data_IF_316051317441
#
_entry.id   IF_316051317441
#
_cell.length_a   1.000
_cell.length_b   1.000
_cell.length_c   1.000
_cell.angle_alpha   90.00
_cell.angle_beta   90.00
_cell.angle_gamma   90.00
#
_symmetry.space_group_name_H-M   'P 1'
#
loop_
_entity.id
_entity.type
_entity.pdbx_description
1 polymer ?
#
# COMPACT_ATOMS: atom_id res chain seq x y z
N UNK A 1 29.30 -9.14 40.84
CA UNK A 1 27.99 -10.23 39.46
C UNK A 1 28.66 -10.03 38.54
N UNK A 2 29.05 -11.26 38.21
CA UNK A 2 29.70 -11.31 36.87
C UNK A 2 29.17 -11.22 35.72
N UNK A 3 29.73 -10.09 34.65
CA UNK A 3 28.09 -10.36 33.57
C UNK A 3 28.83 -11.58 33.23
N UNK A 4 26.92 -11.98 32.46
CA UNK A 4 26.66 -13.37 31.73
C UNK A 4 27.52 -13.44 31.03
N UNK A 5 28.75 -14.29 30.37
CA UNK A 5 29.08 -15.01 29.32
C UNK A 5 28.05 -15.41 28.79
N UNK A 6 27.53 -15.20 27.32
CA UNK A 6 26.77 -15.95 26.66
C UNK A 6 27.90 -17.37 26.23
N UNK A 7 27.83 -18.28 26.79
CA UNK A 7 28.40 -19.72 26.77
C UNK A 7 27.71 -20.48 24.91
N UNK A 8 28.99 -20.62 24.31
CA UNK A 8 28.63 -21.42 22.75
C UNK A 8 28.75 -20.68 21.82
N UNK A 9 29.21 -20.56 21.15
CA UNK A 9 29.71 -20.57 19.73
C UNK A 9 28.40 -21.42 19.31
N UNK A 10 27.22 -20.57 18.71
CA UNK A 10 25.90 -21.13 18.04
C UNK A 10 26.24 -21.36 16.87
N UNK A 11 26.24 -23.16 16.54
CA UNK A 11 26.60 -23.47 15.05
C UNK A 11 25.80 -22.65 14.48
N UNK A 12 26.19 -22.12 13.29
CA UNK A 12 25.66 -21.06 12.19
C UNK A 12 25.39 -22.05 11.12
N UNK A 13 24.56 -23.05 10.53
CA UNK A 13 24.75 -23.76 9.72
C UNK A 13 24.13 -22.79 8.64
N UNK A 14 24.14 -23.63 7.58
CA UNK A 14 23.81 -22.87 6.06
C UNK A 14 22.05 -22.67 6.27
N UNK A 15 21.53 -21.77 5.88
CA UNK A 15 20.06 -21.40 5.68
C UNK A 15 19.30 -22.24 5.05
N UNK A 16 18.51 -23.11 5.95
CA UNK A 16 17.30 -24.34 4.88
C UNK A 16 15.86 -23.80 5.31
N UNK A 17 15.26 -24.21 4.44
CA UNK A 17 13.55 -24.23 4.49
C UNK A 17 13.36 -25.86 5.29
N UNK A 18 12.80 -25.16 6.73
CA UNK A 18 11.71 -26.35 7.45
C UNK A 18 10.77 -26.40 7.48
N UNK A 19 9.90 -27.29 7.37
CA UNK A 19 7.98 -27.44 7.10
C UNK A 19 7.39 -26.61 6.58
N UNK A 20 7.66 -27.09 5.46
CA UNK A 20 7.38 -26.02 4.42
C UNK A 20 5.87 -26.75 3.87
N UNK A 21 5.04 -25.88 4.38
CA UNK A 21 3.07 -26.23 3.86
C UNK A 21 3.31 -25.59 2.58
N UNK A 22 3.13 -26.44 1.58
CA UNK A 22 2.52 -26.02 0.29
C UNK A 22 1.46 -26.96 -0.37
N UNK A 23 0.79 -25.90 -0.90
CA UNK A 23 -0.40 -25.94 -1.41
C UNK A 23 -0.44 -26.64 -3.19
N UNK A 24 -1.09 -27.34 -3.37
CA UNK A 24 -0.69 -28.73 -4.64
C UNK A 24 -1.82 -28.26 -5.72
N UNK A 25 -2.71 -27.56 -5.10
CA UNK A 25 -3.57 -26.71 -5.98
C UNK A 25 -4.00 -25.47 -5.78
N UNK A 26 -4.90 -24.82 -6.64
CA UNK A 26 -4.73 -23.46 -6.42
C UNK A 26 -6.07 -22.93 -7.73
N UNK A 27 -6.52 -21.54 -7.54
CA UNK A 27 -7.37 -20.92 -9.08
C UNK A 27 -6.55 -19.78 -9.93
N UNK A 28 -7.00 -19.99 -10.49
CA UNK A 28 -6.62 -18.97 -11.55
C UNK A 28 -7.26 -17.66 -10.43
N UNK A 29 -6.54 -16.70 -10.27
CA UNK A 29 -6.81 -15.07 -10.05
C UNK A 29 -7.22 -15.27 -8.35
N UNK A 30 -6.80 -16.21 -7.54
CA UNK A 30 -7.06 -16.36 -6.79
C UNK A 30 -5.64 -16.28 -5.78
N UNK A 31 -5.27 -15.54 -4.94
CA UNK A 31 -3.85 -15.57 -4.18
C UNK A 31 -3.71 -17.01 -3.58
N UNK A 32 -2.71 -17.99 -3.59
CA UNK A 32 -2.29 -18.79 -3.03
C UNK A 32 -1.57 -18.51 -2.00
N UNK A 33 -1.73 -19.09 -0.51
CA UNK A 33 -0.81 -18.83 0.65
C UNK A 33 0.12 -20.17 0.99
N UNK A 34 1.57 -19.98 0.86
CA UNK A 34 2.13 -21.15 1.48
C UNK A 34 3.28 -20.32 2.86
N UNK A 35 3.44 -21.41 3.69
CA UNK A 35 4.06 -20.99 5.11
C UNK A 35 5.35 -22.07 5.31
N UNK A 36 6.17 -21.21 5.60
CA UNK A 36 8.03 -22.15 5.94
C UNK A 36 8.33 -21.61 6.86
N UNK A 37 9.32 -22.95 7.73
CA UNK A 37 10.30 -22.00 8.52
C UNK A 37 11.42 -22.11 8.25
N UNK A 38 12.55 -21.20 8.80
CA UNK A 38 13.94 -21.68 8.63
C UNK A 38 14.52 -22.48 9.63
N UNK A 39 15.67 -23.06 9.32
CA UNK A 39 16.55 -23.77 10.69
C UNK A 39 16.88 -22.92 11.45
N UNK A 40 16.36 -21.83 11.34
CA UNK A 40 17.59 -20.97 12.05
C UNK A 40 16.86 -19.48 12.44
N UNK A 41 16.91 -18.62 13.23
CA UNK A 41 16.68 -17.47 14.02
C UNK A 41 17.52 -15.79 13.08
N UNK A 42 16.94 -15.07 12.96
CA UNK A 42 17.88 -13.70 12.46
C UNK A 42 17.53 -12.63 13.36
N UNK A 43 18.41 -11.70 14.10
CA UNK A 43 18.16 -10.88 14.36
C UNK A 43 17.29 -9.90 13.88
N UNK A 44 17.27 -9.26 13.06
CA UNK A 44 15.85 -8.53 11.93
C UNK A 44 15.65 -9.53 10.88
N UNK A 45 14.45 -10.39 11.25
CA UNK A 45 13.91 -11.14 10.04
C UNK A 45 13.52 -10.69 8.91
N UNK A 46 13.83 -9.17 9.26
CA UNK A 46 12.93 -8.08 8.14
C UNK A 46 13.54 -7.20 7.38
N UNK A 47 15.25 -7.28 7.63
CA UNK A 47 16.05 -6.93 7.04
C UNK A 47 16.47 -7.87 5.90
N UNK A 48 16.11 -7.17 4.64
CA UNK A 48 16.46 -8.48 3.57
C UNK A 48 18.27 -8.26 3.12
N UNK A 49 18.95 -7.44 3.90
CA UNK A 49 20.67 -7.35 4.04
C UNK A 49 20.96 -8.41 5.25
N UNK A 50 20.11 -8.93 5.83
CA UNK A 50 20.20 -9.77 6.87
C UNK A 50 19.64 -11.25 6.41
N UNK A 51 18.53 -11.14 5.76
CA UNK A 51 18.09 -12.70 5.30
C UNK A 51 17.23 -12.00 4.24
N UNK A 52 17.65 -12.40 3.13
CA UNK A 52 16.11 -12.26 1.88
C UNK A 52 16.04 -13.60 1.37
N UNK A 53 14.84 -13.79 1.96
CA UNK A 53 13.75 -15.24 1.67
C UNK A 53 12.77 -14.58 0.54
N UNK A 54 13.31 -15.07 -0.99
CA UNK A 54 12.34 -15.28 -1.79
C UNK A 54 11.68 -16.45 -2.69
N UNK A 55 10.55 -16.35 -3.06
CA UNK A 55 10.45 -17.74 -4.16
C UNK A 55 10.67 -17.39 -5.83
N UNK A 56 10.76 -18.52 -6.28
CA UNK A 56 10.54 -17.97 -7.90
C UNK A 56 9.79 -19.13 -8.50
N UNK A 57 8.98 -18.54 -9.27
CA UNK A 57 7.73 -18.98 -10.09
C UNK A 57 8.27 -19.58 -11.45
N UNK A 58 8.30 -20.50 -12.26
CA UNK A 58 8.13 -21.17 -13.28
C UNK A 58 6.80 -21.19 -13.91
N UNK A 59 6.13 -20.43 -14.86
CA UNK A 59 4.58 -20.60 -14.95
C UNK A 59 4.66 -21.55 -16.18
N UNK A 60 3.49 -22.46 -16.31
CA UNK A 60 3.53 -23.42 -17.44
C UNK A 60 3.88 -22.19 -19.18
N UNK A 61 4.82 -23.20 -19.67
CA UNK A 61 5.43 -22.88 -21.09
C UNK A 61 6.42 -21.24 -20.88
N UNK A 62 6.59 -20.91 -19.64
CA UNK A 62 7.97 -20.18 -19.66
C UNK A 62 9.36 -21.03 -19.51
N UNK A 63 10.21 -20.46 -20.01
CA UNK A 63 11.14 -20.77 -20.24
C UNK A 63 12.29 -20.33 -19.10
N UNK A 64 12.29 -19.11 -18.05
CA UNK A 64 12.79 -18.81 -17.18
C UNK A 64 12.28 -18.21 -15.60
N UNK A 65 12.32 -18.53 -14.43
CA UNK A 65 11.56 -18.20 -13.27
C UNK A 65 11.84 -16.82 -13.22
N UNK A 66 10.69 -16.03 -12.40
CA UNK A 66 10.77 -14.87 -11.77
C UNK A 66 10.42 -15.25 -10.35
N UNK A 67 11.23 -14.26 -9.98
CA UNK A 67 11.22 -14.62 -8.42
C UNK A 67 10.80 -13.15 -7.79
N UNK A 68 10.23 -13.76 -6.51
CA UNK A 68 9.03 -12.92 -5.85
C UNK A 68 9.78 -12.51 -4.50
N UNK A 69 9.16 -11.75 -3.54
CA UNK A 69 9.99 -11.75 -1.93
C UNK A 69 9.09 -12.93 -1.22
N UNK A 70 9.25 -12.97 -0.41
CA UNK A 70 8.88 -13.52 0.76
C UNK A 70 9.18 -12.98 1.84
N UNK A 71 7.62 -13.11 2.95
CA UNK A 71 8.16 -12.26 4.19
C UNK A 71 7.79 -12.92 5.23
N UNK A 72 8.43 -11.82 6.27
CA UNK A 72 8.58 -12.64 7.55
C UNK A 72 7.24 -12.23 8.94
N UNK A 73 6.10 -13.35 9.27
CA UNK A 73 4.94 -12.61 10.32
C UNK A 73 5.08 -13.83 11.21
N UNK A 74 3.90 -13.64 11.89
CA UNK A 74 2.94 -14.41 12.88
C UNK A 74 1.87 -14.24 13.34
N UNK A 75 0.88 -15.09 13.29
CA UNK A 75 -0.06 -15.40 13.29
C UNK A 75 -0.77 -14.08 14.52
N UNK A 76 -2.27 -14.13 14.22
CA UNK A 76 -2.73 -12.70 15.20
C UNK A 76 -3.56 -13.03 15.72
N UNK A 77 -4.33 -13.02 16.86
CA UNK A 77 -5.16 -12.95 17.26
C UNK A 77 -6.18 -11.01 17.80
N UNK A 78 -7.25 -11.43 16.65
CA UNK A 78 -8.06 -10.30 16.78
C UNK A 78 -9.18 -10.60 17.49
N UNK A 79 -9.28 -9.22 18.55
CA UNK A 79 -10.75 -9.47 19.59
C UNK A 79 -11.34 -7.76 19.37
N UNK A 80 -12.26 -7.83 20.03
CA UNK A 80 -12.89 -6.79 19.93
C UNK A 80 -13.52 -6.90 21.78
N UNK A 81 -13.52 -5.64 22.44
CA UNK A 81 -14.37 -5.46 23.74
C UNK A 81 -14.71 -4.13 23.24
N UNK A 82 -16.18 -4.53 23.47
CA UNK A 82 -16.97 -3.22 23.28
C UNK A 82 -16.85 -2.32 21.75
N UNK A 83 -15.83 -0.82 21.77
CA UNK A 83 -16.05 -0.41 21.32
C UNK A 83 -14.39 -0.86 20.61
N UNK A 84 -13.75 -1.29 21.23
CA UNK A 84 -12.31 -1.11 21.08
C UNK A 84 -11.81 -2.52 20.18
N UNK A 85 -11.14 -2.23 19.39
CA UNK A 85 -10.27 -3.82 18.38
C UNK A 85 -8.89 -3.67 19.46
N UNK A 86 -8.40 -5.13 19.73
CA UNK A 86 -7.37 -5.47 19.56
C UNK A 86 -6.82 -6.69 18.76
N UNK A 87 -5.58 -6.10 18.60
CA UNK A 87 -4.64 -7.63 17.87
C UNK A 87 -3.58 -7.52 18.25
N UNK A 88 -3.04 -9.29 18.93
CA UNK A 88 -1.73 -9.70 19.82
C UNK A 88 -1.40 -10.37 18.98
N UNK A 89 -0.06 -10.96 18.92
CA UNK A 89 0.61 -12.00 17.95
C UNK A 89 0.43 -12.89 18.99
N UNK A 90 0.17 -14.59 18.29
CA UNK A 90 0.44 -15.48 19.02
C UNK A 90 0.45 -16.62 18.14
N UNK A 91 1.25 -17.32 18.67
CA UNK A 91 2.17 -18.38 17.91
C UNK A 91 3.48 -18.35 17.83
N UNK A 92 3.84 -19.21 16.92
CA UNK A 92 5.25 -19.16 16.52
C UNK A 92 5.51 -18.32 15.39
N UNK A 93 6.68 -17.66 15.40
CA UNK A 93 6.56 -16.77 14.04
C UNK A 93 7.02 -17.88 12.27
N UNK A 94 6.81 -17.44 11.29
CA UNK A 94 7.16 -18.24 10.02
C UNK A 94 7.61 -17.23 8.53
N UNK A 95 7.98 -17.85 8.09
CA UNK A 95 8.02 -16.80 6.56
C UNK A 95 6.88 -17.17 6.09
N UNK A 96 6.17 -16.48 4.92
CA UNK A 96 4.86 -16.45 4.02
C UNK A 96 5.26 -16.07 2.65
N UNK A 97 5.23 -17.20 1.63
CA UNK A 97 4.77 -15.99 0.47
C UNK A 97 3.67 -16.61 0.08
N UNK A 98 2.86 -15.21 -0.63
CA UNK A 98 1.87 -15.14 -1.72
C UNK A 98 2.11 -15.11 -3.01
N UNK A 99 1.22 -16.35 -3.79
CA UNK A 99 1.04 -16.19 -4.88
C UNK A 99 -0.11 -16.21 -5.70
N UNK A 100 0.01 -15.40 -6.98
CA UNK A 100 -1.16 -14.96 -7.74
C UNK A 100 -0.53 -15.31 -9.30
N UNK A 101 -1.52 -16.68 -9.23
CA UNK A 101 -1.66 -17.54 -10.53
C UNK A 101 -2.45 -16.97 -11.98
N UNK A 102 -1.66 -16.16 -12.64
CA UNK A 102 -2.30 -15.70 -13.89
C UNK A 102 -2.84 -16.69 -14.99
N UNK A 103 -2.47 -17.45 -15.04
CA UNK A 103 -2.64 -18.79 -16.06
C UNK A 103 -2.94 -20.15 -15.58
N UNK A 104 -3.68 -21.17 -16.22
CA UNK A 104 -4.29 -22.29 -15.57
C UNK A 104 -2.90 -23.06 -15.56
N UNK A 105 -2.75 -24.17 -15.50
CA UNK A 105 -1.79 -25.56 -15.51
C UNK A 105 -1.01 -25.29 -14.71
N UNK A 106 0.25 -26.48 -14.88
CA UNK A 106 1.45 -26.59 -14.01
C UNK A 106 2.28 -26.01 -13.97
N UNK A 107 2.50 -24.84 -12.46
CA UNK A 107 3.58 -24.03 -12.57
C UNK A 107 4.41 -24.87 -10.88
N UNK A 108 5.85 -24.12 -11.30
CA UNK A 108 6.63 -24.62 -10.18
C UNK A 108 7.16 -23.69 -9.12
N UNK A 109 7.57 -23.78 -7.80
CA UNK A 109 7.83 -23.37 -6.92
C UNK A 109 8.91 -23.25 -6.30
N UNK A 110 9.84 -22.50 -6.15
CA UNK A 110 10.83 -23.13 -5.13
C UNK A 110 11.34 -21.76 -4.73
N UNK A 111 11.96 -21.95 -3.42
CA UNK A 111 12.29 -21.07 -2.42
C UNK A 111 13.79 -20.73 -2.38
N UNK A 112 14.13 -19.71 -2.36
CA UNK A 112 15.49 -19.27 -2.73
C UNK A 112 16.01 -18.08 -1.55
N UNK A 113 17.53 -18.25 -0.82
CA UNK A 113 17.55 -17.68 0.28
C UNK A 113 18.70 -17.29 0.48
N UNK A 114 18.81 -15.94 0.66
CA UNK A 114 20.13 -15.10 0.37
C UNK A 114 20.69 -14.91 1.76
N UNK A 115 21.64 -15.30 2.43
CA UNK A 115 21.78 -14.50 3.82
C UNK A 115 23.46 -13.86 3.61
N UNK A 116 23.65 -12.57 4.19
CA UNK A 116 24.65 -11.86 4.57
C UNK A 116 26.01 -13.00 5.02
N UNK A 117 27.04 -12.11 4.83
CA UNK A 117 28.16 -13.08 4.90
C UNK A 117 28.32 -14.21 3.94
N UNK A 118 27.22 -15.02 3.30
CA UNK A 118 27.32 -15.85 2.88
C UNK A 118 27.38 -16.02 1.19
N UNK A 119 28.42 -16.66 0.45
CA UNK A 119 28.94 -16.28 -0.94
C UNK A 119 27.93 -17.29 -2.09
N UNK A 120 26.87 -17.93 -1.44
CA UNK A 120 26.34 -19.06 -2.16
C UNK A 120 24.23 -19.05 -1.64
N UNK A 121 23.59 -18.58 -2.54
CA UNK A 121 22.44 -18.75 -2.41
C UNK A 121 21.64 -20.10 -2.37
N UNK A 122 21.14 -20.58 -1.61
CA UNK A 122 20.37 -21.53 -1.32
C UNK A 122 19.10 -21.84 -1.98
N UNK A 123 18.75 -22.77 -2.50
CA UNK A 123 17.78 -22.87 -3.07
C UNK A 123 16.73 -24.53 -2.67
N UNK A 124 15.58 -24.22 -2.51
CA UNK A 124 14.78 -25.50 -2.27
C UNK A 124 14.96 -26.43 -3.38
N UNK A 125 14.20 -28.04 -3.74
CA UNK A 125 13.52 -28.50 -4.88
C UNK A 125 12.80 -27.72 -5.21
N UNK A 126 12.33 -27.68 -6.57
CA UNK A 126 10.93 -27.62 -7.01
C UNK A 126 9.79 -28.01 -6.59
N UNK A 127 8.69 -27.66 -6.42
CA UNK A 127 7.15 -27.67 -6.34
C UNK A 127 6.87 -27.76 -7.35
N UNK A 128 5.66 -28.49 -7.58
CA UNK A 128 4.71 -28.41 -8.41
C UNK A 128 3.05 -27.85 -7.52
N UNK A 129 2.62 -27.09 -8.22
CA UNK A 129 0.69 -26.50 -8.07
C UNK A 129 0.43 -26.26 -9.46
N UNK A 130 -0.62 -27.10 -9.06
CA UNK A 130 -1.74 -27.20 -10.53
C UNK A 130 -2.64 -26.23 -9.92
N UNK A 131 -2.95 -25.34 -11.00
CA UNK A 131 -3.74 -23.81 -11.61
C UNK A 131 -4.88 -24.33 -12.46
N UNK A 132 -6.37 -24.13 -11.34
CA UNK A 132 -7.40 -24.52 -12.43
C UNK A 132 -7.99 -23.12 -12.79
N UNK A 133 -9.00 -23.22 -13.92
CA UNK A 133 -9.44 -21.43 -13.88
C UNK A 133 -10.75 -21.81 -12.94
N UNK A 134 -10.79 -20.56 -12.71
CA UNK A 134 -12.13 -19.56 -11.97
C UNK A 134 -12.93 -19.55 -12.42
N UNK A 135 -14.23 -18.26 -11.99
CA UNK A 135 -14.74 -17.69 -12.10
C UNK A 135 -14.47 -16.02 -11.84
N UNK A 136 -13.40 -15.87 -11.32
CA UNK A 136 -12.83 -14.39 -10.70
C UNK A 136 -12.78 -12.88 -12.03
N UNK A 137 -12.42 -11.94 -11.56
CA UNK A 137 -12.07 -11.36 -12.39
C UNK A 137 -10.84 -10.83 -12.57
N UNK A 138 -10.16 -11.04 -11.42
CA UNK A 138 -8.59 -11.20 -11.60
C UNK A 138 -8.49 -9.38 -11.10
N UNK A 139 -7.18 -8.97 -10.94
CA UNK A 139 -6.55 -7.31 -10.54
C UNK A 139 -6.76 -6.52 -11.82
N UNK A 140 -6.83 -5.43 -11.21
CA UNK A 140 -6.98 -4.05 -12.26
C UNK A 140 -5.85 -3.45 -13.15
N UNK A 141 -6.01 -3.50 -14.30
CA UNK A 141 -4.91 -2.82 -15.21
C UNK A 141 -5.55 -1.55 -15.92
N UNK A 142 -4.85 -0.87 -16.62
CA UNK A 142 -4.66 -0.15 -17.70
C UNK A 142 -4.97 -0.52 -18.79
N UNK A 143 -6.44 -0.45 -19.16
CA UNK A 143 -6.90 -1.05 -20.39
C UNK A 143 -5.74 -1.22 -21.83
N UNK A 144 -6.34 -2.20 -22.25
CA UNK A 144 -5.36 -2.81 -23.44
C UNK A 144 -6.31 -1.90 -24.32
N UNK A 145 -7.33 -2.14 -24.77
CA UNK A 145 -8.19 -1.66 -25.46
C UNK A 145 -8.50 0.26 -25.68
N UNK A 146 -8.49 0.53 -24.22
CA UNK A 146 -8.06 2.67 -24.37
C UNK A 146 -7.98 2.51 -22.91
N UNK A 147 -6.11 3.10 -23.45
CA UNK A 147 -5.59 3.12 -22.16
C UNK A 147 -5.65 4.39 -21.37
N UNK A 148 -6.76 5.02 -21.49
CA UNK A 148 -7.49 6.33 -20.75
C UNK A 148 -8.19 5.51 -19.36
N UNK A 149 -8.60 4.42 -19.75
CA UNK A 149 -9.30 3.72 -18.26
C UNK A 149 -8.74 2.40 -17.54
N UNK A 150 -9.55 2.05 -16.83
CA UNK A 150 -9.07 0.45 -16.54
C UNK A 150 -10.05 -0.41 -16.69
N UNK A 151 -9.07 -1.97 -17.12
CA UNK A 151 -9.72 -3.12 -17.43
C UNK A 151 -9.54 -4.46 -16.09
N UNK A 152 -10.36 -5.20 -15.86
CA UNK A 152 -10.13 -6.94 -15.07
C UNK A 152 -9.54 -7.25 -15.89
N UNK A 153 -8.41 -8.15 -15.28
CA UNK A 153 -7.35 -9.71 -16.09
C UNK A 153 -8.41 -10.19 -16.98
N UNK A 154 -9.72 -10.30 -16.66
CA UNK A 154 -10.46 -11.64 -17.15
C UNK A 154 -11.19 -10.46 -18.37
N UNK A 155 -10.93 -9.47 -18.94
CA UNK A 155 -11.32 -8.53 -19.97
C UNK A 155 -12.28 -8.00 -20.15
N UNK A 156 -13.12 -7.68 -18.60
CA UNK A 156 -13.97 -6.16 -18.59
C UNK A 156 -13.61 -5.42 -18.07
N UNK A 157 -14.44 -4.32 -18.67
CA UNK A 157 -13.97 -3.00 -18.33
C UNK A 157 -14.40 -2.39 -16.97
N UNK A 158 -14.03 -1.57 -16.51
CA UNK A 158 -13.33 -1.43 -14.88
C UNK A 158 -13.84 0.34 -14.96
N UNK A 159 -14.87 0.49 -14.16
CA UNK A 159 -14.94 2.32 -13.91
C UNK A 159 -15.11 2.26 -12.49
N UNK A 160 -14.25 2.79 -11.39
CA UNK A 160 -14.49 2.72 -9.95
C UNK A 160 -14.75 3.83 -9.53
N UNK A 161 -15.86 3.70 -8.70
CA UNK A 161 -16.37 4.50 -8.07
C UNK A 161 -16.23 4.18 -6.61
N UNK A 162 -15.79 5.19 -6.08
CA UNK A 162 -15.12 5.37 -4.76
C UNK A 162 -15.12 6.25 -3.73
N UNK A 163 -14.42 6.15 -2.69
CA UNK A 163 -14.24 7.24 -0.89
C UNK A 163 -13.18 7.05 -0.74
N UNK A 164 -12.93 8.12 -0.44
CA UNK A 164 -11.73 8.02 0.26
C UNK A 164 -12.12 8.23 2.19
N UNK A 165 -11.75 6.86 2.33
CA UNK A 165 -12.21 6.75 3.75
C UNK A 165 -10.48 6.44 4.41
N UNK A 166 -9.12 7.54 4.78
CA UNK A 166 -7.94 7.57 5.31
C UNK A 166 -7.79 7.34 6.79
N UNK A 167 -9.17 7.68 7.52
CA UNK A 167 -9.54 7.32 8.43
C UNK A 167 -10.73 6.86 9.15
N UNK A 168 -10.81 5.77 10.15
CA UNK A 168 -11.99 5.43 10.66
C UNK A 168 -12.26 6.34 12.18
N UNK A 169 -11.66 7.52 12.34
CA UNK A 169 -12.23 8.31 12.94
C UNK A 169 -12.10 9.57 12.85
N UNK A 170 -13.11 10.74 13.30
CA UNK A 170 -12.81 11.77 12.74
C UNK A 170 -12.79 13.21 13.69
N UNK A 171 -11.83 13.49 14.11
CA UNK A 171 -11.14 14.03 14.98
C UNK A 171 -11.37 15.57 14.86
N UNK A 172 -11.62 16.08 13.52
CA UNK A 172 -11.67 17.60 12.92
C UNK A 172 -13.33 17.38 12.70
N UNK A 173 -14.19 16.83 12.46
CA UNK A 173 -15.06 16.31 12.44
C UNK A 173 -16.30 17.19 13.94
N UNK A 174 -15.49 16.34 14.82
CA UNK A 174 -15.85 16.25 16.39
C UNK A 174 -15.84 17.92 16.63
N UNK A 175 -14.62 18.78 16.29
CA UNK A 175 -13.99 19.74 16.18
C UNK A 175 -14.98 20.92 15.37
N UNK A 176 -15.13 20.61 14.23
CA UNK A 176 -15.63 21.94 13.24
C UNK A 176 -17.31 21.77 13.21
N UNK A 177 -18.01 20.47 13.08
CA UNK A 177 -19.24 20.27 12.83
C UNK A 177 -19.98 19.33 13.74
N UNK A 178 -19.03 19.10 14.91
CA UNK A 178 -19.96 18.77 16.35
C UNK A 178 -20.54 17.26 16.18
N UNK A 179 -19.85 16.84 15.34
CA UNK A 179 -19.71 14.86 15.15
C UNK A 179 -19.51 14.37 16.52
N UNK A 180 -20.88 13.50 16.87
CA UNK A 180 -21.12 12.81 18.00
C UNK A 180 -19.37 12.07 18.29
N UNK A 181 -18.56 12.16 18.91
CA UNK A 181 -17.40 11.02 19.34
C UNK A 181 -17.50 9.73 18.98
N UNK A 182 -17.17 9.68 17.44
CA UNK A 182 -16.95 7.65 17.14
C UNK A 182 -15.94 7.08 17.61
N UNK A 183 -16.01 6.21 18.82
CA UNK A 183 -14.80 5.47 19.06
C UNK A 183 -14.32 4.58 18.42
N UNK A 184 -13.09 4.78 18.14
CA UNK A 184 -12.33 3.64 17.36
C UNK A 184 -12.12 2.47 17.52
N UNK A 185 -13.08 1.87 16.30
CA UNK A 185 -13.45 0.25 16.53
C UNK A 185 -12.50 -0.46 15.58
N UNK A 186 -11.14 0.37 15.25
CA UNK A 186 -10.54 -0.42 14.36
C UNK A 186 -11.30 -1.03 13.18
N UNK A 187 -10.52 -2.05 12.80
CA UNK A 187 -11.07 -2.92 11.55
C UNK A 187 -12.81 -2.84 11.19
N UNK A 188 -13.52 -2.95 12.36
CA UNK A 188 -14.91 -2.74 12.80
C UNK A 188 -15.52 -1.86 12.36
N UNK A 189 -15.47 -1.30 12.21
CA UNK A 189 -15.81 0.29 11.01
C UNK A 189 -15.55 0.69 10.05
N UNK A 190 -14.43 0.00 9.28
CA UNK A 190 -14.01 -0.07 7.98
C UNK A 190 -14.71 -1.95 7.17
N UNK A 191 -15.10 -2.34 7.86
CA UNK A 191 -16.06 -3.65 7.51
C UNK A 191 -17.11 -3.14 7.49
N UNK A 192 -17.57 -2.37 8.36
CA UNK A 192 -19.16 -1.85 8.12
C UNK A 192 -18.76 -0.62 6.90
N UNK A 193 -18.04 0.25 6.74
CA UNK A 193 -17.85 1.18 5.47
C UNK A 193 -18.21 0.45 4.15
N UNK A 194 -17.36 -0.61 3.96
CA UNK A 194 -17.47 -2.22 3.09
C UNK A 194 -18.30 -2.82 2.60
N UNK A 195 -19.41 -2.78 3.80
CA UNK A 195 -20.45 -3.57 3.80
C UNK A 195 -21.68 -2.81 2.71
N UNK A 196 -21.56 -1.43 3.96
CA UNK A 196 -22.64 -0.68 3.20
C UNK A 196 -21.84 0.22 1.40
N UNK A 197 -20.75 0.29 1.32
CA UNK A 197 -20.09 0.78 -0.29
C UNK A 197 -20.80 -0.06 -0.75
N UNK A 198 -20.28 -1.41 -0.67
CA UNK A 198 -20.83 -3.03 -1.54
C UNK A 198 -22.09 -2.76 -2.16
N UNK A 199 -22.98 -2.57 -0.93
CA UNK A 199 -24.91 -2.86 -1.51
C UNK A 199 -25.17 -1.61 -1.88
N UNK A 200 -24.36 -0.21 -2.12
CA UNK A 200 -24.32 0.73 -2.54
C UNK A 200 -24.01 0.85 -4.01
N UNK A 201 -23.46 -0.19 -4.74
CA UNK A 201 -22.41 0.15 -5.49
C UNK A 201 -21.06 0.93 -5.47
N UNK A 202 -20.54 1.06 -4.74
CA UNK A 202 -18.90 1.41 -4.60
C UNK A 202 -18.45 0.26 -4.39
N UNK A 203 -17.00 0.20 -5.36
CA UNK A 203 -15.83 -0.59 -5.46
C UNK A 203 -14.85 -0.24 -5.12
N UNK A 204 -14.42 1.38 -4.82
CA UNK A 204 -13.19 1.03 -4.55
C UNK A 204 -13.03 2.17 -3.43
N UNK A 205 -12.42 1.81 -2.04
CA UNK A 205 -12.03 2.55 -1.09
C UNK A 205 -10.47 3.04 -0.85
N UNK A 206 -10.38 4.63 -1.02
CA UNK A 206 -9.05 4.92 -0.74
C UNK A 206 -8.21 4.55 1.12
N UNK A 207 -7.03 3.56 1.53
CA UNK A 207 -7.06 3.65 2.93
C UNK A 207 -5.40 3.85 2.89
N UNK A 208 -5.21 4.33 3.58
CA UNK A 208 -4.00 4.90 4.44
C UNK A 208 -3.10 4.13 5.15
N UNK A 209 -1.79 3.77 4.97
CA UNK A 209 -1.08 3.26 5.63
C UNK A 209 0.00 4.34 6.59
N UNK A 210 -1.33 5.04 7.32
CA UNK A 210 -0.61 6.28 8.64
C UNK A 210 -0.70 5.43 9.82
N UNK A 211 -0.09 6.58 10.65
CA UNK A 211 0.70 6.41 11.67
C UNK A 211 -0.89 5.93 12.60
N UNK A 212 -1.94 6.60 12.23
CA UNK A 212 -3.09 6.15 13.21
C UNK A 212 -3.67 4.82 12.69
N UNK A 213 -3.56 4.02 11.56
CA UNK A 213 -4.35 3.26 11.32
C UNK A 213 -3.32 1.63 10.83
N UNK A 214 -2.60 2.12 9.41
CA UNK A 214 -2.27 0.78 8.84
C UNK A 214 -0.95 0.84 8.97
N UNK A 215 0.03 2.03 9.13
CA UNK A 215 1.06 2.21 8.89
C UNK A 215 1.64 0.99 9.85
N UNK A 216 2.87 -0.02 9.18
CA UNK A 216 3.70 -0.68 9.80
C UNK A 216 4.92 -0.36 10.50
N UNK A 217 5.63 0.73 9.76
CA UNK A 217 6.82 1.20 10.32
C UNK A 217 6.22 2.72 10.80
N UNK A 218 6.98 3.06 12.29
CA UNK A 218 6.62 4.11 12.69
C UNK A 218 7.29 4.58 14.03
N UNK A 219 7.85 5.43 14.73
CA UNK A 219 8.40 5.75 16.00
C UNK A 219 8.05 5.00 17.16
N UNK A 220 9.10 4.68 17.63
CA UNK A 220 8.91 3.68 19.33
C UNK A 220 8.10 4.35 20.69
N UNK A 221 7.72 5.54 20.41
CA UNK A 221 6.80 6.24 20.69
C UNK A 221 5.30 5.77 20.93
N UNK A 222 4.84 4.82 20.29
CA UNK A 222 3.34 4.08 19.79
C UNK A 222 3.82 2.50 19.87
N UNK A 223 2.80 2.17 20.75
CA UNK A 223 2.29 0.98 20.80
C UNK A 223 2.66 -0.21 19.98
N UNK A 224 3.56 -1.14 20.00
CA UNK A 224 4.45 -2.07 18.43
C UNK A 224 4.56 -1.54 17.57
N UNK A 225 5.42 -0.25 17.99
CA UNK A 225 6.40 0.12 16.91
C UNK A 225 7.97 -0.11 17.48
N UNK A 226 9.19 -0.05 17.04
CA UNK A 226 10.16 -0.29 17.10
C UNK A 226 11.16 0.82 16.17
N UNK A 227 10.67 1.79 15.47
CA UNK A 227 11.90 2.79 14.64
C UNK A 227 11.89 1.87 13.22
N UNK A 228 13.04 2.49 12.27
CA UNK A 228 13.30 1.86 11.20
C UNK A 228 13.99 0.84 11.68
N UNK A 229 13.10 -0.13 10.32
CA UNK A 229 13.60 -1.17 9.69
C UNK A 229 12.70 -2.70 10.54
N UNK A 230 12.00 -2.10 11.47
CA UNK A 230 10.91 -3.06 12.14
C UNK A 230 9.37 -2.55 11.62
N UNK A 231 9.30 -4.08 11.84
CA UNK A 231 7.39 -3.61 11.10
C UNK A 231 6.64 -4.50 12.45
N UNK A 232 5.15 -3.44 12.40
CA UNK A 232 3.97 -3.66 13.42
C UNK A 232 3.58 -5.25 12.69
N UNK A 233 3.94 -6.14 13.40
CA UNK A 233 2.97 -7.42 12.70
C UNK A 233 1.40 -7.10 12.92
N UNK A 234 0.94 -6.88 13.89
CA UNK A 234 -0.65 -6.24 14.46
C UNK A 234 -1.02 -5.95 13.05
N UNK A 235 -0.15 -4.48 13.19
CA UNK A 235 -0.74 -3.27 11.74
C UNK A 235 -0.90 -4.17 10.46
N UNK A 236 0.19 -4.69 10.29
CA UNK A 236 -0.19 -5.55 9.15
C UNK A 236 -1.00 -6.66 9.04
N UNK A 237 -1.50 -6.99 10.13
CA UNK A 237 -2.49 -8.39 10.26
C UNK A 237 -4.24 -7.87 10.00
N UNK A 238 -4.22 -6.51 10.60
CA UNK A 238 -5.25 -5.60 10.31
C UNK A 238 -5.68 -5.64 8.92
N UNK A 239 -4.41 -5.32 7.99
CA UNK A 239 -4.82 -4.73 6.94
C UNK A 239 -4.91 -6.19 6.02
N UNK A 240 -4.21 -7.33 6.57
CA UNK A 240 -4.36 -9.04 5.63
C UNK A 240 -6.08 -8.71 6.28
N UNK A 241 -6.55 -8.72 7.34
CA UNK A 241 -8.15 -8.83 7.58
C UNK A 241 -8.97 -7.91 6.87
N UNK A 242 -8.50 -6.37 6.93
CA UNK A 242 -9.50 -5.64 5.38
C UNK A 242 -9.12 -6.26 4.54
N UNK A 243 -8.53 -6.41 3.62
CA UNK A 243 -8.39 -6.76 2.38
C UNK A 243 -9.17 -8.51 2.01
N UNK A 244 -8.88 -9.41 3.19
CA UNK A 244 -10.36 -10.37 3.10
C UNK A 244 -11.33 -10.00 2.64
N UNK A 245 -11.52 -9.15 3.76
CA UNK A 245 -12.66 -8.74 4.14
C UNK A 245 -13.28 -7.93 2.64
N UNK A 246 -12.92 -6.68 1.98
CA UNK A 246 -12.93 -6.06 0.75
C UNK A 246 -13.03 -6.92 -0.26
N UNK A 247 -12.24 -7.99 -0.64
CA UNK A 247 -12.54 -9.11 -1.53
C UNK A 247 -13.82 -9.93 -1.67
N UNK A 248 -13.64 -10.36 -0.32
CA UNK A 248 -15.55 -11.12 -0.16
C UNK A 248 -16.22 -10.03 -1.05
N UNK A 249 -16.47 -8.70 -0.24
CA UNK A 249 -17.56 -7.90 -0.60
C UNK A 249 -17.36 -6.96 -2.30
N UNK A 250 -16.18 -7.35 -2.81
CA UNK A 250 -16.14 -6.89 -4.31
C UNK A 250 -15.48 -5.51 -4.36
N UNK A 251 -15.25 -4.91 -3.23
CA UNK A 251 -14.57 -4.02 -2.98
C UNK A 251 -13.03 -3.92 -3.10
N UNK A 252 -12.28 -3.04 -3.78
CA UNK A 252 -11.28 -3.01 -3.99
C UNK A 252 -10.65 -1.52 -3.27
N UNK A 253 -9.24 -1.59 -2.71
CA UNK A 253 -8.49 -0.53 -1.94
C UNK A 253 -6.85 -0.18 -2.88
N UNK A 254 -7.37 1.33 -3.14
CA UNK A 254 -6.17 2.04 -3.28
C UNK A 254 -5.13 1.90 -1.93
N UNK A 255 -4.19 1.72 -1.75
CA UNK A 255 -3.48 1.42 -0.40
C UNK A 255 -2.33 2.75 -0.36
N UNK A 256 -2.22 3.72 -0.09
CA UNK A 256 -1.77 4.49 0.35
C UNK A 256 -0.83 4.43 1.66
N UNK A 257 0.46 4.35 0.82
CA UNK A 257 2.10 4.00 1.58
C UNK A 257 1.97 5.12 2.74
N UNK A 258 2.08 6.33 2.02
CA UNK A 258 2.49 7.51 3.45
C UNK A 258 1.26 8.76 2.73
N UNK A 259 1.28 9.58 3.73
CA UNK A 259 0.35 10.49 3.55
C UNK A 259 1.77 12.39 3.65
N UNK A 260 1.02 13.18 2.99
CA UNK A 260 1.92 14.31 3.46
C UNK A 260 2.55 14.67 4.19
N UNK A 261 1.29 14.30 5.55
CA UNK A 261 1.63 14.87 7.33
C UNK A 261 3.34 14.18 7.58
N UNK A 262 3.46 13.19 6.81
CA UNK A 262 4.54 12.42 7.27
C UNK A 262 6.00 13.11 7.05
N UNK A 263 6.12 13.89 6.21
CA UNK A 263 7.03 14.63 5.78
C UNK A 263 6.80 16.23 6.37
N UNK A 264 6.33 16.42 6.85
CA UNK A 264 5.93 18.22 7.13
C UNK A 264 5.57 18.37 8.32
N UNK A 265 5.83 19.79 8.83
CA UNK A 265 5.53 20.52 10.26
C UNK A 265 4.66 21.69 9.78
N UNK A 266 3.92 21.44 8.18
CA UNK A 266 2.55 22.14 8.07
C UNK A 266 1.40 21.51 7.92
N UNK A 267 0.90 20.84 6.82
CA UNK A 267 -0.37 20.39 6.62
C UNK A 267 -0.49 18.48 7.39
N UNK A 268 -1.47 18.52 8.72
CA UNK A 268 -1.63 17.45 9.36
C UNK A 268 -0.24 16.86 9.66
N UNK A 269 0.42 17.58 10.65
CA UNK A 269 1.96 17.75 11.25
C UNK A 269 2.39 16.16 11.51
N UNK A 270 3.01 15.49 11.30
CA UNK A 270 3.63 14.18 11.83
C UNK A 270 5.05 14.07 11.72
N UNK A 271 6.05 15.47 11.66
CA UNK A 271 7.38 15.13 11.28
C UNK A 271 8.09 14.98 12.93
N UNK A 272 7.23 15.45 13.60
CA UNK A 272 8.19 15.73 15.18
C UNK A 272 7.74 14.21 15.75
N UNK A 273 6.77 13.29 15.32
CA UNK A 273 6.59 12.06 15.70
C UNK A 273 7.50 10.97 14.68
N UNK A 274 7.99 11.87 13.42
CA UNK A 274 8.39 10.80 12.47
C UNK A 274 9.99 9.77 12.95
N UNK A 275 9.74 8.65 12.62
CA UNK A 275 10.77 8.07 13.09
C UNK A 275 12.35 8.36 12.29
N UNK A 276 11.91 8.86 11.25
CA UNK A 276 13.29 9.60 10.55
C UNK A 276 14.05 10.46 11.30
N UNK A 277 13.11 11.46 12.50
CA UNK A 277 13.85 12.71 12.83
C UNK A 277 14.40 12.59 13.68
N UNK A 278 16.09 13.26 14.00
CA UNK A 278 16.99 12.57 14.58
C UNK A 278 16.46 13.55 15.66
N UNK A 279 15.99 14.77 15.57
CA UNK A 279 15.66 15.66 17.07
C UNK A 279 14.21 15.37 17.67
N UNK A 280 13.62 13.98 17.27
CA UNK A 280 12.38 13.33 17.89
C UNK A 280 13.50 12.81 19.23
N UNK A 281 12.08 13.03 20.28
CA UNK A 281 12.32 12.21 21.36
C UNK A 281 12.83 11.21 21.60
N UNK A 282 12.41 10.45 20.52
CA UNK A 282 12.50 8.99 20.41
C UNK A 282 14.10 8.39 19.55
N UNK A 283 14.75 9.43 18.56
CA UNK A 283 15.23 9.54 17.80
C UNK A 283 16.75 8.33 17.98
N UNK A 284 17.18 7.72 19.41
CA UNK A 284 18.09 7.33 19.31
C UNK A 284 17.40 5.53 19.11
N UNK A 285 16.06 5.48 20.05
CA UNK A 285 15.48 4.01 19.90
C UNK A 285 14.85 3.54 18.31
N UNK A 286 14.37 5.01 17.74
CA UNK A 286 13.77 5.44 16.16
C UNK A 286 14.91 4.59 15.04
N UNK A 287 16.62 4.37 15.81
CA UNK A 287 17.23 4.71 14.37
C UNK A 287 17.35 5.95 13.92
N UNK A 288 17.06 6.90 14.35
CA UNK A 288 16.55 8.57 13.41
C UNK A 288 17.79 9.22 13.15
N UNK A 289 18.01 9.73 11.80
CA UNK A 289 18.80 10.24 11.24
C UNK A 289 18.88 11.70 10.38
N UNK A 290 17.81 12.05 9.89
CA UNK A 290 17.22 13.04 9.28
C UNK A 290 17.05 14.28 10.13
N UNK A 291 17.89 15.76 9.72
CA UNK A 291 18.02 16.53 10.70
C UNK A 291 16.74 17.58 9.89
N UNK A 292 16.17 17.04 9.08
CA UNK A 292 14.87 18.45 8.39
C UNK A 292 13.97 16.79 7.55
N UNK A 293 12.24 16.90 7.17
CA UNK A 293 11.72 16.11 6.42
C UNK A 293 11.59 16.34 5.05
N UNK A 294 12.82 17.27 4.19
CA UNK A 294 13.21 17.27 2.44
C UNK A 294 14.18 16.94 2.48
N UNK A 295 14.99 16.33 3.47
CA UNK A 295 16.53 15.20 3.54
C UNK A 295 15.96 13.67 2.85
N UNK A 296 14.63 13.49 2.70
CA UNK A 296 14.42 11.78 2.41
C UNK A 296 14.77 12.06 1.11
N UNK A 297 14.09 12.85 0.10
CA UNK A 297 14.13 12.49 -0.83
C UNK A 297 16.05 12.42 -1.83
N UNK A 298 16.85 12.77 -0.71
CA UNK A 298 18.24 12.43 -1.38
C UNK A 298 18.88 11.91 -0.10
N UNK A 299 18.57 11.64 0.85
CA UNK A 299 19.57 10.68 1.48
C UNK A 299 19.60 9.54 1.69
N UNK A 300 20.81 8.66 0.95
CA UNK A 300 20.86 7.53 0.54
C UNK A 300 20.32 6.57 1.95
N UNK A 301 20.33 6.74 3.07
CA UNK A 301 19.59 6.06 4.53
C UNK A 301 18.39 5.96 4.14
N UNK A 302 17.59 7.12 3.94
CA UNK A 302 16.45 7.06 3.81
C UNK A 302 15.49 6.29 2.61
N UNK A 303 16.24 6.44 1.91
CA UNK A 303 15.39 5.94 0.58
C UNK A 303 15.77 4.47 1.02
N UNK A 304 16.91 3.67 1.84
CA UNK A 304 17.07 2.30 1.69
C UNK A 304 16.30 1.58 2.94
N UNK A 305 15.82 2.63 3.88
CA UNK A 305 14.90 2.21 4.28
C UNK A 305 13.45 1.94 4.01
N UNK A 306 13.73 3.06 3.67
CA UNK A 306 11.78 2.80 2.56
C UNK A 306 12.10 2.01 1.33
N UNK A 307 13.05 1.57 0.99
CA UNK A 307 13.00 0.41 -0.21
C UNK A 307 12.82 -1.05 0.32
N UNK A 308 13.30 -1.36 1.77
CA UNK A 308 12.88 -2.39 2.55
C UNK A 308 11.93 -2.69 3.06
N UNK A 309 11.20 -1.18 3.49
CA UNK A 309 9.73 -1.36 3.79
C UNK A 309 8.56 -1.56 2.22
N UNK A 310 8.54 -0.66 1.63
CA UNK A 310 8.31 -1.27 0.29
C UNK A 310 8.38 -2.37 -0.08
N UNK A 311 9.31 -3.30 0.16
CA UNK A 311 9.77 -4.64 -0.56
C UNK A 311 8.39 -5.59 0.02
N UNK A 312 8.71 -5.53 1.68
CA UNK A 312 7.74 -5.86 2.30
C UNK A 312 6.47 -5.80 2.16
N UNK A 313 6.08 -4.72 1.91
CA UNK A 313 4.59 -4.38 1.59
C UNK A 313 4.10 -5.04 0.51
N UNK A 314 4.99 -5.03 -1.24
CA UNK A 314 4.60 -5.99 -1.77
C UNK A 314 5.38 -7.71 -1.51
N UNK A 315 5.68 -8.14 -0.83
CA UNK A 315 6.13 -8.95 -0.43
C UNK A 315 4.82 -9.91 -0.03
N UNK A 316 4.26 -9.02 1.17
CA UNK A 316 2.63 -9.21 1.62
C UNK A 316 1.66 -8.47 0.87
N UNK A 317 0.85 -7.88 0.29
CA UNK A 317 0.16 -7.76 -0.76
C UNK A 317 0.21 -7.21 -2.38
N UNK A 318 1.15 -7.14 -2.64
CA UNK A 318 1.38 -7.33 -4.24
C UNK A 318 0.72 -8.34 -5.12
N UNK A 319 0.62 -9.39 -4.40
CA UNK A 319 -0.46 -10.39 -4.95
C UNK A 319 -1.56 -10.42 -4.67
N UNK A 320 -2.66 -9.46 -4.18
CA UNK A 320 -3.57 -9.19 -3.53
C UNK A 320 -4.68 -8.98 -4.93
N UNK A 321 -5.50 -9.31 -5.33
CA UNK A 321 -6.10 -8.49 -6.25
C UNK A 321 -7.37 -8.08 -5.65
N UNK A 322 -7.30 -7.74 -4.79
CA UNK A 322 -8.42 -5.99 -3.79
C UNK A 322 -7.26 -5.08 -4.31
N UNK A 323 -6.12 -5.48 -4.08
CA UNK A 323 -5.41 -4.30 -3.53
C UNK A 323 -5.95 -3.65 -5.18
N UNK A 324 -6.19 -2.62 -5.28
CA UNK A 324 -6.72 -1.34 -6.39
C UNK A 324 -5.32 -0.94 -7.31
N UNK A 325 -4.75 -0.18 -6.81
CA UNK A 325 -3.12 0.65 -6.77
C UNK A 325 -2.76 0.56 -5.69
N UNK A 326 -0.91 0.26 -5.58
CA UNK A 326 -0.49 1.01 -4.59
C UNK A 326 0.05 2.47 -4.83
N UNK A 327 -0.18 3.49 -3.97
CA UNK A 327 0.22 4.62 -4.08
C UNK A 327 1.29 5.03 -3.31
N UNK A 328 2.32 5.33 -3.86
CA UNK A 328 3.33 6.00 -3.24
C UNK A 328 3.13 7.20 -2.05
N UNK A 329 2.39 8.24 -2.02
CA UNK A 329 2.34 9.31 -1.50
C UNK A 329 0.58 10.27 -1.73
N UNK A 330 -0.12 10.32 -0.81
CA UNK A 330 -0.95 10.99 -0.95
C UNK A 330 -0.45 12.49 -0.63
N UNK A 331 -1.23 13.12 -1.42
CA UNK A 331 -0.82 15.10 -2.00
C UNK A 331 0.77 14.83 -1.68
N UNK A 332 1.65 14.56 -1.91
CA UNK A 332 3.06 14.79 -2.39
C UNK A 332 3.52 15.95 -2.28
N UNK A 333 3.03 16.87 -3.06
CA UNK A 333 3.21 18.28 -3.37
C UNK A 333 3.13 19.28 -1.99
N UNK A 334 2.55 18.35 -0.51
CA UNK A 334 2.06 19.66 0.11
C UNK A 334 3.56 19.10 1.26
N UNK A 335 3.90 18.05 1.22
CA UNK A 335 5.42 17.75 1.94
C UNK A 335 6.05 19.25 1.92
N UNK A 336 7.34 18.89 2.84
CA UNK A 336 8.22 19.99 3.16
C UNK A 336 9.17 20.25 2.11
N UNK A 337 9.15 21.80 1.75
CA UNK A 337 9.76 21.96 0.44
C UNK A 337 9.13 21.22 -0.51
N UNK A 338 8.55 20.79 -0.98
CA UNK A 338 8.20 19.45 -2.12
C UNK A 338 8.51 20.12 -3.53
N UNK A 339 8.35 21.55 -4.30
CA UNK A 339 8.76 22.21 -5.42
C UNK A 339 10.27 22.29 -5.38
N UNK A 340 11.15 23.16 -4.23
CA UNK A 340 12.11 23.10 -4.17
C UNK A 340 13.43 22.11 -4.28
N UNK A 341 12.76 20.72 -3.54
CA UNK A 341 13.08 19.32 -4.19
C UNK A 341 12.90 18.66 -5.13
N UNK A 342 12.32 19.13 -5.94
CA UNK A 342 11.02 18.57 -7.10
C UNK A 342 11.79 17.62 -7.64
N UNK A 343 13.49 17.92 -8.56
CA UNK A 343 14.19 16.70 -8.93
C UNK A 343 14.54 15.76 -8.58
N UNK A 344 14.96 15.70 -7.26
CA UNK A 344 15.04 14.55 -5.88
C UNK A 344 14.04 13.76 -6.02
N UNK A 345 12.91 14.25 -5.51
CA UNK A 345 11.40 13.46 -5.28
C UNK A 345 11.21 12.86 -6.65
N UNK A 346 10.93 13.55 -7.71
CA UNK A 346 10.62 12.67 -9.02
C UNK A 346 11.51 11.36 -9.14
N UNK A 347 13.17 12.05 -9.56
CA UNK A 347 14.20 10.73 -9.38
C UNK A 347 13.44 9.68 -8.64
N UNK A 348 13.09 9.96 -7.04
CA UNK A 348 13.02 8.96 -6.11
C UNK A 348 11.31 8.23 -6.45
N UNK A 349 10.56 8.73 -6.59
CA UNK A 349 9.15 8.61 -7.50
C UNK A 349 9.32 7.23 -8.17
N UNK A 350 10.59 7.73 -9.44
CA UNK A 350 10.55 7.17 -10.93
C UNK A 350 11.25 5.58 -10.59
N UNK A 351 12.14 5.44 -9.29
CA UNK A 351 13.18 4.31 -9.05
C UNK A 351 11.95 3.24 -7.94
N UNK A 352 11.31 4.34 -7.22
CA UNK A 352 10.52 3.63 -6.15
C UNK A 352 8.91 2.77 -7.17
N UNK A 353 8.83 2.98 -7.89
CA UNK A 353 7.52 2.87 -8.79
C UNK A 353 8.18 1.56 -9.55
N UNK A 354 9.35 1.73 -9.93
CA UNK A 354 9.73 0.63 -10.59
C UNK A 354 10.62 -0.69 -10.05
N UNK A 355 11.18 -0.36 -8.97
CA UNK A 355 11.18 -1.47 -7.79
C UNK A 355 9.92 -1.84 -7.34
N UNK A 356 8.96 -1.35 -7.32
CA UNK A 356 7.67 -2.02 -6.58
C UNK A 356 6.90 -2.76 -7.44
N UNK A 357 6.66 -2.42 -8.70
CA UNK A 357 6.68 -2.77 -9.75
C UNK A 357 7.30 -4.27 -10.24
N UNK A 358 8.57 -4.39 -9.93
CA UNK A 358 9.29 -5.83 -9.93
C UNK A 358 8.56 -6.53 -8.89
N UNK A 359 8.21 -6.22 -8.12
CA UNK A 359 7.93 -6.91 -6.74
C UNK A 359 6.61 -7.43 -6.53
N UNK A 360 5.38 -6.90 -7.47
CA UNK A 360 4.09 -7.25 -7.16
C UNK A 360 3.95 -8.41 -8.55
N UNK A 361 2.98 -9.28 -8.17
CA UNK A 361 2.55 -10.10 -9.07
C UNK A 361 1.27 -9.92 -10.45
N UNK A 362 0.59 -9.26 -9.33
CA UNK A 362 -0.64 -8.12 -10.01
C UNK A 362 -0.21 -7.24 -11.30
N UNK A 363 -0.80 -6.59 -11.85
CA UNK A 363 -0.51 -6.04 -12.96
C UNK A 363 0.10 -4.34 -12.55
N UNK A 364 -0.47 -4.18 -11.02
CA UNK A 364 0.26 -3.47 -10.78
C UNK A 364 0.28 -2.10 -10.79
N UNK A 365 -1.14 -1.18 -10.47
CA UNK A 365 -1.34 0.02 -10.56
C UNK A 365 -0.37 0.40 -9.02
N UNK A 366 0.39 1.13 -9.96
CA UNK A 366 1.20 2.55 -8.67
C UNK A 366 1.10 3.99 -9.55
N UNK A 367 0.34 4.71 -8.74
CA UNK A 367 0.26 6.54 -8.70
C UNK A 367 0.96 7.04 -7.40
N UNK A 368 0.89 8.49 -7.64
CA UNK A 368 1.26 9.21 -6.41
C UNK A 368 0.41 10.23 -6.83
N UNK A 369 -0.41 10.68 -5.86
CA UNK A 369 -1.54 11.90 -5.87
C UNK A 369 -0.91 13.39 -5.50
N UNK A 370 -1.33 14.68 -6.35
CA UNK A 370 -1.34 15.87 -6.40
C UNK A 370 -2.74 16.63 -5.89
N UNK A 371 -2.73 17.23 -4.76
CA UNK A 371 -3.51 18.28 -4.27
C UNK A 371 -3.91 19.16 -5.12
N UNK A 372 -5.48 19.80 -5.12
CA UNK A 372 -5.67 21.02 -5.09
C UNK A 372 -6.72 20.78 -6.63
N UNK A 373 -6.26 21.65 -7.68
CA UNK A 373 -7.06 22.19 -8.42
C UNK A 373 -6.51 21.24 -10.13
N UNK A 374 -7.44 21.03 -10.97
CA UNK A 374 -6.03 20.39 -11.88
C UNK A 374 -5.14 21.56 -12.65
N UNK A 375 -5.33 22.64 -12.51
CA UNK A 375 -3.89 23.93 -13.02
C UNK A 375 -2.77 23.24 -11.97
N UNK A 376 -3.07 23.13 -10.87
CA UNK A 376 -1.52 22.48 -9.91
C UNK A 376 -1.11 21.04 -10.54
N UNK A 377 -2.11 19.95 -10.51
CA UNK A 377 -1.39 18.69 -11.34
C UNK A 377 -0.77 19.26 -12.45
N UNK A 378 -0.88 20.02 -13.56
CA UNK A 378 0.16 20.35 -14.41
C UNK A 378 1.37 20.68 -14.10
N UNK A 379 1.14 21.57 -13.32
CA UNK A 379 2.59 22.16 -12.86
C UNK A 379 3.40 21.06 -12.01
N UNK A 380 3.10 20.03 -11.79
CA UNK A 380 3.23 18.73 -11.42
C UNK A 380 3.47 17.59 -12.24
N UNK A 381 3.29 17.73 -13.68
CA UNK A 381 3.07 17.22 -14.99
C UNK A 381 4.03 16.11 -15.49
N UNK A 382 5.33 16.41 -15.06
CA UNK A 382 6.72 15.31 -15.01
C UNK A 382 6.47 14.36 -13.73
N UNK A 383 5.75 15.08 -12.81
CA UNK A 383 5.77 13.77 -11.78
C UNK A 383 4.85 13.13 -11.96
N UNK A 384 3.31 13.39 -11.92
CA UNK A 384 2.19 12.73 -11.91
C UNK A 384 1.71 12.35 -13.25
N UNK A 385 1.87 13.07 -14.69
CA UNK A 385 1.52 12.56 -16.01
C UNK A 385 2.14 11.66 -16.52
N UNK A 386 3.48 12.87 -17.13
CA UNK A 386 4.53 11.96 -17.65
C UNK A 386 5.02 10.82 -17.53
N UNK A 387 5.58 10.38 -16.23
CA UNK A 387 6.02 9.29 -15.75
C UNK A 387 5.69 8.14 -16.19
N UNK A 388 5.93 7.09 -17.07
CA UNK A 388 5.27 5.88 -17.45
C UNK A 388 5.83 5.02 -16.27
N UNK A 389 6.55 5.04 -15.09
CA UNK A 389 7.04 3.98 -14.28
C UNK A 389 5.05 4.49 -13.35
N UNK A 390 4.67 5.27 -13.69
CA UNK A 390 3.34 5.80 -12.44
C UNK A 390 2.17 5.18 -13.89
N UNK A 391 1.59 4.41 -13.44
CA UNK A 391 0.74 4.09 -14.31
C UNK A 391 -0.99 4.80 -14.69
N UNK A 392 -1.21 5.63 -13.95
CA UNK A 392 -1.92 6.19 -13.91
C UNK A 392 -2.07 8.03 -13.06
N UNK A 393 -2.84 9.04 -13.09
CA UNK A 393 -2.52 9.93 -12.85
C UNK A 393 -3.68 10.00 -11.43
N UNK A 394 -3.25 10.41 -10.12
CA UNK A 394 -4.14 10.32 -8.92
C UNK A 394 -4.23 11.61 -9.00
N UNK A 395 -5.36 12.44 -8.90
CA UNK A 395 -5.25 14.22 -8.77
C UNK A 395 -6.71 13.93 -7.71
N UNK A 396 -6.74 15.64 -7.15
CA UNK A 396 -7.87 16.33 -6.57
C UNK A 396 -8.59 16.94 -7.91
N UNK A 397 -9.92 17.15 -7.47
CA UNK A 397 -10.93 18.21 -8.31
C UNK A 397 -11.37 19.20 -7.26
N UNK A 398 -10.36 19.52 -5.89
CA UNK A 398 -11.37 20.93 -5.47
C UNK A 398 -11.09 21.84 -5.91
N UNK A 399 -12.22 22.81 -5.23
CA UNK A 399 -12.67 24.40 -6.23
C UNK A 399 -13.23 24.84 -4.67
N UNK A 400 -13.49 26.47 -5.07
CA UNK A 400 -14.03 27.54 -4.75
C UNK A 400 -15.33 26.89 -4.15
N UNK A 401 -16.23 27.46 -3.05
CA UNK A 401 -17.26 26.77 -2.89
C UNK A 401 -18.30 27.49 -3.73
N UNK A 402 -18.16 28.65 -4.63
CA UNK A 402 -19.49 28.97 -5.34
C UNK A 402 -19.10 27.92 -6.76
N UNK A 403 -18.47 27.59 -6.94
CA UNK A 403 -18.56 26.60 -8.32
C UNK A 403 -19.27 25.55 -8.29
N UNK A 404 -20.31 25.07 -9.17
CA UNK A 404 -20.73 24.33 -8.95
C UNK A 404 -19.61 22.91 -9.25
N UNK A 405 -19.75 21.89 -8.52
CA UNK A 405 -18.83 20.40 -8.72
C UNK A 405 -18.93 20.35 -10.42
N UNK A 406 -20.09 20.24 -11.24
CA UNK A 406 -20.30 19.79 -12.40
C UNK A 406 -19.20 20.91 -13.45
N UNK A 407 -19.25 22.19 -12.95
CA UNK A 407 -18.41 22.63 -13.71
C UNK A 407 -16.99 23.06 -13.51
N UNK A 408 -16.96 22.27 -12.62
CA UNK A 408 -15.46 21.91 -12.09
C UNK A 408 -14.88 20.47 -12.63
N UNK A 409 -15.81 19.89 -12.98
CA UNK A 409 -15.66 17.78 -13.51
C UNK A 409 -15.26 18.75 -14.63
N UNK A 410 -16.35 19.25 -15.62
CA UNK A 410 -16.34 20.11 -17.28
C UNK A 410 -14.69 20.60 -17.46
N UNK A 411 -14.44 21.60 -16.61
CA UNK A 411 -12.65 21.92 -16.78
C UNK A 411 -11.79 20.98 -16.70
N UNK A 412 -12.11 20.33 -15.73
CA UNK A 412 -11.00 19.04 -15.37
C UNK A 412 -10.82 18.73 -16.54
N UNK A 413 -11.95 17.77 -17.11
CA UNK A 413 -12.26 16.94 -17.94
C UNK A 413 -11.41 17.76 -19.46
N UNK A 414 -11.95 18.94 -20.10
CA UNK A 414 -11.50 19.64 -20.86
C UNK A 414 -10.10 19.23 -20.51
N UNK A 415 -9.52 19.74 -19.53
CA UNK A 415 -7.60 20.04 -19.25
C UNK A 415 -7.61 18.98 -19.94
N UNK A 416 -7.70 17.48 -19.45
CA UNK A 416 -7.45 16.29 -19.46
C UNK A 416 -7.49 15.45 -20.69
N UNK A 417 -8.14 16.14 -21.55
CA UNK A 417 -8.78 15.46 -22.63
C UNK A 417 -7.57 15.12 -23.91
N UNK A 418 -6.52 15.35 -23.63
CA UNK A 418 -5.52 14.97 -24.88
C UNK A 418 -4.17 14.04 -24.14
N UNK A 419 -4.60 13.39 -22.62
CA UNK A 419 -4.35 12.93 -22.12
C UNK A 419 -4.27 11.16 -22.49
N UNK A 420 -3.42 10.43 -22.82
CA UNK A 420 -3.85 8.89 -23.29
C UNK A 420 -3.52 7.88 -21.92
N UNK A 421 -3.43 8.12 -20.74
CA UNK A 421 -3.34 7.92 -19.45
C UNK A 421 -4.38 8.20 -18.35
N UNK A 422 -4.86 6.85 -17.64
CA UNK A 422 -6.10 7.26 -16.73
C UNK A 422 -5.99 8.08 -15.87
N UNK A 423 -7.00 9.10 -15.83
CA UNK A 423 -6.97 10.36 -14.86
C UNK A 423 -8.21 9.70 -13.45
N UNK A 424 -7.72 9.57 -12.50
CA UNK A 424 -8.54 9.01 -11.10
C UNK A 424 -8.61 10.14 -10.60
N UNK A 425 -9.39 10.96 -10.13
CA UNK A 425 -10.07 11.77 -9.13
C UNK A 425 -10.29 10.75 -7.79
N UNK A 426 -9.20 11.08 -6.65
CA UNK A 426 -9.81 10.45 -5.34
C UNK A 426 -9.95 11.41 -4.63
N UNK A 427 -10.07 12.96 -4.90
CA UNK A 427 -10.63 13.84 -3.36
C UNK A 427 -11.39 14.75 -4.87
N UNK A 428 -12.57 15.20 -3.93
CA UNK A 428 -13.40 16.02 -4.39
C UNK A 428 -14.36 16.25 -3.20
N UNK A 429 -14.86 17.71 -3.10
CA UNK A 429 -16.11 17.96 -2.33
C UNK A 429 -15.95 19.30 -1.78
N UNK A 430 -16.40 19.20 -0.50
CA UNK A 430 -16.44 20.44 0.28
C UNK A 430 -15.16 20.85 0.46
N UNK A 431 -14.76 21.84 1.54
CA UNK A 431 -13.24 22.31 2.16
C UNK A 431 -13.02 21.53 3.49
N UNK A 432 -11.77 21.26 3.42
CA UNK A 432 -11.53 20.94 5.22
C UNK A 432 -12.17 21.54 6.79
N UNK A 433 -12.87 22.73 6.11
CA UNK A 433 -13.40 23.28 7.19
C UNK A 433 -15.24 23.01 7.03
N UNK A 434 -15.03 21.47 6.51
CA UNK A 434 -16.53 20.95 6.24
C UNK A 434 -17.57 22.03 5.32
N UNK A 435 -18.41 21.43 4.93
CA UNK A 435 -19.71 22.07 4.15
C UNK A 435 -21.18 21.36 4.46
N UNK A 436 -21.72 22.73 4.40
CA UNK A 436 -23.16 22.72 4.38
C UNK A 436 -23.45 21.16 4.12
N UNK A 437 -24.62 20.62 4.14
CA UNK A 437 -25.57 19.33 3.95
C UNK A 437 -26.01 19.09 2.56
N UNK A 438 -26.23 20.36 2.02
CA UNK A 438 -26.93 20.52 0.92
C UNK A 438 -25.85 20.38 -0.04
N UNK A 439 -24.85 21.16 -0.02
CA UNK A 439 -23.38 20.96 -0.94
C UNK A 439 -22.51 20.01 -0.51
N UNK A 440 -22.83 18.96 0.60
CA UNK A 440 -22.13 17.90 0.06
C UNK A 440 -23.17 16.71 -0.46
N UNK A 441 -24.48 16.86 -0.39
CA UNK A 441 -24.57 16.24 -1.37
C UNK A 441 -24.79 16.36 -2.83
N UNK A 442 -25.12 17.79 -3.37
CA UNK A 442 -24.62 18.32 -4.60
C UNK A 442 -23.67 17.89 -5.38
N UNK A 443 -22.13 17.56 -4.30
CA UNK A 443 -20.70 17.33 -3.92
C UNK A 443 -20.78 15.48 -4.79
N UNK A 444 -21.11 14.88 -3.74
CA UNK A 444 -21.35 13.59 -3.96
C UNK A 444 -22.31 13.27 -5.65
N UNK A 445 -23.38 13.76 -5.38
CA UNK A 445 -24.12 13.51 -6.72
C UNK A 445 -23.39 14.03 -7.82
N UNK A 446 -23.17 15.28 -8.06
CA UNK A 446 -23.06 16.04 -9.08
C UNK A 446 -21.66 16.00 -9.68
N UNK A 447 -20.68 15.60 -8.58
CA UNK A 447 -18.97 14.89 -8.94
C UNK A 447 -19.28 13.40 -9.62
N UNK A 448 -19.83 12.10 -8.79
CA UNK A 448 -20.13 11.27 -9.34
C UNK A 448 -21.10 11.26 -10.67
N UNK A 449 -21.78 12.24 -11.09
CA UNK A 449 -22.53 12.09 -12.51
C UNK A 449 -21.94 12.85 -13.55
N UNK A 450 -21.18 13.91 -13.24
CA UNK A 450 -20.32 14.71 -14.21
C UNK A 450 -19.01 13.61 -14.24
N UNK A 451 -18.56 12.90 -13.28
CA UNK A 451 -17.13 12.23 -14.01
C UNK A 451 -17.51 11.25 -15.14
N UNK A 452 -18.92 10.61 -15.24
CA UNK A 452 -19.31 10.10 -15.97
C UNK A 452 -19.23 10.62 -17.76
N UNK A 453 -19.36 11.73 -17.59
CA UNK A 453 -19.58 12.48 -19.27
C UNK A 453 -18.08 13.58 -19.43
N UNK A 454 -17.33 13.16 -18.30
CA UNK A 454 -15.63 13.60 -18.52
C UNK A 454 -14.93 12.79 -18.60
N UNK A 455 -13.71 12.71 -19.52
CA UNK A 455 -12.72 11.66 -19.32
C UNK A 455 -12.04 11.41 -18.65
N UNK A 456 -12.70 11.61 -17.23
CA UNK A 456 -11.89 10.57 -15.87
C UNK A 456 -11.91 9.40 -16.17
N UNK A 457 -11.30 8.50 -16.11
CA UNK A 457 -10.89 6.86 -15.50
C UNK A 457 -11.79 6.30 -14.07
N UNK A 458 -12.29 7.16 -13.24
CA UNK A 458 -13.59 7.35 -12.40
C UNK A 458 -13.06 8.16 -11.25
N UNK A 459 -14.25 7.88 -9.53
CA UNK A 459 -13.33 9.19 -8.82
C UNK A 459 -13.59 8.27 -7.28
#
# INVERSE_FOLDING_TARGET
MTPPVFEGERANPAPAVVRWNFPEKGKQFQTVVSRFLLNKEYFNPFDPDEIAADFEVLAPGAEKPVSYPAFFSMDTLRRRHFTMETTELSGSPFWEFRFYPRKTGEYKIRLRLNESGKKETVYTSWRTIHIEKSGETGAVRVSKTDPRFFELENGAFYYPVGLNIHTNTDQRGERVVRLKDIADCGNADYEMYIAECSKNGIDLIEVWMAAWTYAIEWSSSRNGYYGLGHYNLAAASRLDALLDFARKHKVRVNLVFDNHGKMTDGSDPEWNDSPFNAKGLFAGANNAFLDAPQHFWHNPRAQEFNRKRNRYIAARWGADPAVFAMELWSEVDLVAKAYAHRISLIAWHKKTALELRRNMQTPGLVATHICGEVGNLFKWRDLAIDPPELTHVCCDAYRKPWIPVVNQLEKHGQRIMPLKKPVLITEYGGTNMAGGRSQLKADIHGGLWASLFTRHAGT
#
